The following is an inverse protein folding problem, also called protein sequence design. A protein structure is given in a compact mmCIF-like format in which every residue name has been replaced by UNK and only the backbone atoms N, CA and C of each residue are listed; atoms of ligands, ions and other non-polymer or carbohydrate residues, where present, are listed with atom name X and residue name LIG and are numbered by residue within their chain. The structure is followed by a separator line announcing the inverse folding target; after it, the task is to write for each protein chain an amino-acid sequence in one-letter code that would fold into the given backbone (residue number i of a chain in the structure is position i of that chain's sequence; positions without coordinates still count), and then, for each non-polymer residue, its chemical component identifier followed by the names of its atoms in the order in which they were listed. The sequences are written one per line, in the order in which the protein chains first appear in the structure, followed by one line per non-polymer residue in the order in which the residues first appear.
data_IF_004619572501
#
_entry.id   IF_004619572501
#
_cell.length_a   1.000
_cell.length_b   1.000
_cell.length_c   1.000
_cell.angle_alpha   90.00
_cell.angle_beta   90.00
_cell.angle_gamma   90.00
#
_symmetry.space_group_name_H-M   'P 1'
#
loop_
_entity.id
_entity.type
_entity.pdbx_description
1 polymer ?
#
# COMPACT_ATOMS: atom_id res chain seq x y z
N UNK A 1 -0.24 22.77 -0.23
CA UNK A 1 -0.66 22.34 -1.61
C UNK A 1 -0.30 23.61 -1.86
N UNK A 2 0.46 23.89 -3.04
CA UNK A 2 0.62 25.12 -4.19
C UNK A 2 0.98 24.94 -5.60
N UNK A 3 1.34 25.93 -6.59
CA UNK A 3 1.65 25.62 -7.87
C UNK A 3 2.68 24.42 -7.89
N UNK A 4 3.50 23.89 -7.19
CA UNK A 4 4.05 22.58 -7.61
C UNK A 4 4.48 21.75 -6.54
N UNK A 5 3.18 21.03 -6.56
CA UNK A 5 2.68 20.14 -6.11
C UNK A 5 2.79 18.92 -6.97
N UNK A 6 2.27 17.75 -5.93
CA UNK A 6 2.68 16.65 -7.39
C UNK A 6 1.59 16.46 -8.30
N UNK A 7 2.48 16.54 -9.66
CA UNK A 7 1.71 16.56 -10.55
C UNK A 7 0.61 15.40 -11.27
N UNK A 8 1.47 13.98 -10.69
CA UNK A 8 0.79 12.55 -10.38
C UNK A 8 -0.30 12.02 -9.52
N UNK A 9 -0.10 13.20 -8.42
CA UNK A 9 -0.87 13.31 -7.14
C UNK A 9 -2.42 12.60 -7.46
N UNK A 10 -3.31 13.08 -8.66
CA UNK A 10 -4.87 12.78 -8.62
C UNK A 10 -4.78 11.11 -9.63
N UNK A 11 -3.43 11.00 -10.19
CA UNK A 11 -3.67 9.70 -11.28
C UNK A 11 -2.94 8.73 -9.93
N UNK A 12 -2.09 8.61 -8.88
CA UNK A 12 -1.78 7.67 -8.09
C UNK A 12 -2.96 7.50 -6.84
N UNK A 13 -3.57 9.04 -6.82
CA UNK A 13 -5.14 8.68 -5.82
C UNK A 13 -5.87 7.85 -6.60
N UNK A 14 -6.02 7.48 -7.74
CA UNK A 14 -7.20 7.02 -8.79
C UNK A 14 -6.41 5.49 -8.52
N UNK A 15 -5.60 5.36 -9.03
CA UNK A 15 -5.03 3.96 -8.90
C UNK A 15 -5.14 3.43 -7.58
N UNK A 16 -4.74 3.83 -6.69
CA UNK A 16 -4.71 3.40 -5.15
C UNK A 16 -6.09 3.03 -4.70
N UNK A 17 -6.62 3.92 -5.23
CA UNK A 17 -8.60 3.54 -4.91
C UNK A 17 -8.95 2.28 -5.51
N UNK A 18 -8.67 2.10 -7.12
CA UNK A 18 -9.38 1.31 -7.52
C UNK A 18 -8.45 -0.28 -7.05
N UNK A 19 -7.03 -0.11 -6.74
CA UNK A 19 -6.18 -1.55 -6.05
C UNK A 19 -6.98 -1.68 -5.02
N UNK A 20 -7.15 -0.95 -3.89
CA UNK A 20 -7.42 -0.96 -2.46
C UNK A 20 -9.27 -1.35 -2.99
N UNK A 21 -10.01 -1.01 -3.50
CA UNK A 21 -11.25 -2.05 -3.95
C UNK A 21 -11.06 -3.12 -4.23
N UNK A 22 -10.02 -3.74 -5.25
CA UNK A 22 -9.98 -5.27 -5.54
C UNK A 22 -9.44 -6.04 -4.52
N UNK A 23 -8.40 -5.33 -3.97
CA UNK A 23 -8.07 -6.25 -2.60
C UNK A 23 -8.83 -6.43 -1.68
N UNK A 24 -9.45 -5.16 -1.05
CA UNK A 24 -10.66 -5.44 0.53
C UNK A 24 -11.77 -6.26 -0.52
N UNK A 25 -11.79 -6.48 -1.54
CA UNK A 25 -13.31 -7.19 -2.08
C UNK A 25 -12.69 -8.82 -2.74
N UNK A 26 -11.62 -8.89 -2.84
CA UNK A 26 -11.30 -10.27 -3.06
C UNK A 26 -10.19 -10.96 -2.34
N UNK A 27 -9.73 -10.62 -1.70
CA UNK A 27 -7.86 -11.16 -0.77
C UNK A 27 -8.86 -10.91 0.73
N UNK A 28 -8.30 -11.29 1.86
CA UNK A 28 -8.14 -11.48 3.17
C UNK A 28 -6.64 -11.32 3.31
N UNK A 29 -5.95 -10.16 3.97
CA UNK A 29 -4.44 -10.32 4.45
C UNK A 29 -4.67 -10.29 5.74
N UNK A 30 -3.42 -11.13 5.99
CA UNK A 30 -2.69 -11.00 7.76
C UNK A 30 -1.69 -10.86 7.44
N UNK A 31 -1.22 -10.35 8.84
CA UNK A 31 0.35 -9.56 8.90
C UNK A 31 0.87 -10.74 10.03
N UNK A 32 1.72 -11.50 9.99
CA UNK A 32 1.99 -12.49 11.49
C UNK A 32 3.69 -12.86 12.02
N UNK A 33 4.01 -11.39 11.46
CA UNK A 33 5.26 -10.39 12.00
C UNK A 33 5.35 -9.30 12.98
N UNK A 34 6.41 -9.71 13.48
CA UNK A 34 6.41 -8.02 14.42
C UNK A 34 6.46 -7.14 13.75
N UNK A 35 6.13 -6.09 14.85
CA UNK A 35 5.70 -4.38 14.14
C UNK A 35 6.92 -3.95 12.63
N UNK A 36 6.34 -3.07 11.54
CA UNK A 36 6.88 -2.78 10.61
C UNK A 36 8.21 -1.56 10.93
N UNK A 37 9.27 -2.38 10.35
CA UNK A 37 10.28 -0.95 10.67
C UNK A 37 10.64 -0.17 9.75
N UNK A 38 10.47 1.14 9.61
CA UNK A 38 10.47 2.26 8.62
C UNK A 38 11.75 3.01 8.76
N UNK A 39 12.42 2.89 7.79
CA UNK A 39 13.38 4.11 7.55
C UNK A 39 13.59 5.11 6.33
N UNK A 40 13.72 6.26 6.85
CA UNK A 40 14.05 7.42 5.80
C UNK A 40 15.54 7.04 4.70
N UNK A 41 15.48 6.25 3.74
CA UNK A 41 16.80 6.92 2.65
C UNK A 41 16.38 7.75 1.96
N UNK A 42 16.04 7.44 0.66
CA UNK A 42 15.73 8.58 -0.33
C UNK A 42 14.19 8.63 -0.13
N UNK A 43 13.70 8.00 0.11
CA UNK A 43 11.80 7.72 0.73
C UNK A 43 11.95 7.21 2.10
N UNK A 44 11.02 7.96 2.48
CA UNK A 44 10.70 7.13 3.37
C UNK A 44 9.59 6.04 3.27
N UNK A 45 10.16 4.67 3.57
CA UNK A 45 9.76 3.56 3.67
C UNK A 45 9.85 2.46 4.26
N UNK A 46 9.56 1.47 4.25
CA UNK A 46 9.50 0.22 4.72
C UNK A 46 11.53 -0.71 4.63
N UNK A 47 12.03 -0.63 5.95
CA UNK A 47 13.10 -0.79 5.95
C UNK A 47 13.25 -2.62 5.69
N UNK A 48 12.29 -3.80 5.47
CA UNK A 48 12.32 -4.64 5.94
C UNK A 48 11.47 -5.08 4.71
N UNK A 49 11.81 -6.38 3.88
CA UNK A 49 10.99 -7.40 2.94
C UNK A 49 9.44 -7.16 3.72
N UNK A 50 8.17 -6.39 2.49
CA UNK A 50 6.64 -6.84 3.15
C UNK A 50 6.44 -8.63 2.78
N UNK A 51 5.94 -9.36 3.76
CA UNK A 51 5.68 -10.69 3.59
C UNK A 51 4.09 -10.51 4.25
N UNK A 52 3.39 -10.76 2.83
CA UNK A 52 1.87 -10.81 3.32
C UNK A 52 1.50 -11.95 3.19
N UNK A 53 0.76 -12.64 3.98
CA UNK A 53 -0.48 -13.92 3.72
C UNK A 53 -1.90 -13.77 3.47
N UNK A 54 -1.49 -14.12 2.29
CA UNK A 54 -3.16 -13.27 1.74
C UNK A 54 -3.86 -14.88 0.82
N UNK A 55 -5.31 -14.51 1.87
CA UNK A 55 -6.37 -15.53 1.34
C UNK A 55 -7.29 -15.24 0.28
N UNK A 56 -7.92 -15.57 -0.70
CA UNK A 56 -8.86 -15.56 -1.39
C UNK A 56 -10.16 -15.86 -0.76
N UNK A 57 -10.80 -14.72 -1.01
CA UNK A 57 -12.05 -14.76 -0.18
C UNK A 57 -13.04 -15.18 -1.11
N UNK A 58 -13.18 -16.11 -0.84
CA UNK A 58 -14.29 -17.30 -2.25
C UNK A 58 -15.58 -16.96 -1.71
N UNK A 59 -16.38 -16.26 -2.31
CA UNK A 59 -17.60 -16.00 -2.47
C UNK A 59 -18.51 -17.23 -2.49
#
# INVERSE_FOLDING_TARGET
AGPRWCVGMRFASLELELVFMKIIRNFELSWEHPDMEFASHLLYGINNPLKLTVKELTR
#
